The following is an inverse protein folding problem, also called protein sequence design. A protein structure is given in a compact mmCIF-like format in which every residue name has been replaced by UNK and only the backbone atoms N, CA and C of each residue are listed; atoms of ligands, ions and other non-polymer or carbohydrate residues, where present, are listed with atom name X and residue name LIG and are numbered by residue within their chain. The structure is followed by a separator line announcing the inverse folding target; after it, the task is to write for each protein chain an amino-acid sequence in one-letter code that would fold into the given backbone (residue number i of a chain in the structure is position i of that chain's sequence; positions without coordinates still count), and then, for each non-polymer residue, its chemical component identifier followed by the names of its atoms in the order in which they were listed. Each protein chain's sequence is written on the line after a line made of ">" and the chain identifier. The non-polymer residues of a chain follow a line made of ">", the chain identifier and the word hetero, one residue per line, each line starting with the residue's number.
data_IF_003439377639
#
_entry.id   IF_003439377639
#
_cell.length_a   1.000
_cell.length_b   1.000
_cell.length_c   1.000
_cell.angle_alpha   90.00
_cell.angle_beta   90.00
_cell.angle_gamma   90.00
#
_symmetry.space_group_name_H-M   'P 1'
#
loop_
_entity.id
_entity.type
_entity.pdbx_description
1 polymer ?
#
# COMPACT_ATOMS: atom_id res chain seq x y z
N UNK A 1 3.90 19.25 -17.18
CA UNK A 1 3.43 18.47 -16.84
C UNK A 1 2.84 17.79 -17.94
N UNK A 2 2.15 16.72 -17.83
CA UNK A 2 1.35 15.73 -18.44
C UNK A 2 0.04 15.77 -18.42
N UNK A 3 -0.59 16.74 -17.27
CA UNK A 3 -1.63 16.72 -17.00
C UNK A 3 -2.64 17.55 -17.39
N UNK A 4 -3.91 17.14 -18.07
CA UNK A 4 -5.23 17.93 -18.79
C UNK A 4 -5.37 19.52 -18.73
N UNK A 5 -5.35 19.84 -17.29
CA UNK A 5 -5.24 21.04 -16.71
C UNK A 5 -4.39 21.98 -17.45
N UNK A 6 -3.38 21.43 -17.64
CA UNK A 6 -2.61 22.41 -18.31
C UNK A 6 -1.97 22.43 -19.91
N UNK A 7 -2.77 21.52 -20.56
CA UNK A 7 -3.06 21.35 -21.85
C UNK A 7 -3.86 22.78 -22.97
N UNK A 8 -3.88 22.56 -23.83
CA UNK A 8 -4.70 23.47 -24.85
C UNK A 8 -6.32 24.06 -24.54
N UNK A 9 -6.89 22.59 -24.41
CA UNK A 9 -8.18 22.48 -23.64
C UNK A 9 -8.45 22.76 -21.49
N UNK A 10 -7.55 22.97 -21.05
CA UNK A 10 -7.05 23.18 -19.81
C UNK A 10 -8.42 24.57 -19.67
N UNK A 11 -8.61 25.48 -20.41
CA UNK A 11 -9.27 26.39 -19.42
C UNK A 11 -10.39 26.36 -18.55
N UNK A 12 -11.31 25.43 -19.31
CA UNK A 12 -12.55 24.97 -18.45
C UNK A 12 -12.04 24.29 -16.86
N UNK A 13 -10.85 23.78 -17.09
CA UNK A 13 -10.34 23.05 -15.52
C UNK A 13 -9.90 23.68 -15.16
N UNK A 14 -9.39 24.80 -15.57
CA UNK A 14 -8.61 26.33 -14.63
C UNK A 14 -9.60 26.86 -13.86
N UNK A 15 -11.00 27.11 -14.85
CA UNK A 15 -12.07 27.58 -14.39
C UNK A 15 -12.51 27.16 -12.68
N UNK A 16 -12.52 25.57 -12.96
CA UNK A 16 -12.57 25.05 -11.28
C UNK A 16 -11.51 25.45 -10.54
N UNK A 17 -10.23 25.32 -11.03
CA UNK A 17 -9.56 25.24 -9.60
C UNK A 17 -9.93 27.10 -9.17
N UNK A 18 -10.33 28.28 -9.86
CA UNK A 18 -10.38 29.79 -9.07
C UNK A 18 -11.74 29.19 -8.48
N UNK A 19 -12.39 28.36 -8.81
CA UNK A 19 -13.70 28.03 -7.68
C UNK A 19 -13.37 27.68 -6.24
N UNK A 20 -12.20 27.46 -5.81
CA UNK A 20 -11.40 27.32 -4.69
C UNK A 20 -10.90 28.35 -3.53
N UNK A 21 -10.90 28.29 -2.67
CA UNK A 21 -10.94 29.59 -1.92
C UNK A 21 -9.27 29.69 -1.32
N UNK A 22 -8.79 28.39 -1.36
CA UNK A 22 -7.06 28.42 -1.18
C UNK A 22 -6.80 27.24 -2.05
N UNK A 23 -5.58 26.75 -1.93
CA UNK A 23 -5.07 25.97 -3.05
C UNK A 23 -3.42 25.40 -1.94
N UNK A 24 -4.00 24.62 -1.83
CA UNK A 24 -2.22 23.96 -0.96
C UNK A 24 -1.73 22.74 -2.24
N UNK A 25 -0.43 22.62 -2.33
CA UNK A 25 0.59 22.22 -2.92
C UNK A 25 1.74 21.45 -2.22
N UNK A 26 1.90 20.46 -2.91
CA UNK A 26 2.80 19.54 -2.55
C UNK A 26 4.41 19.88 -2.36
N UNK A 27 4.88 21.43 -3.56
CA UNK A 27 6.17 21.11 -3.57
C UNK A 27 6.39 23.30 -4.25
N UNK A 28 7.05 23.22 -4.49
CA UNK A 28 7.61 24.86 -5.28
C UNK A 28 7.49 24.81 -6.65
N UNK A 29 7.99 23.82 -7.36
CA UNK A 29 7.59 23.44 -8.74
C UNK A 29 6.16 23.14 -8.91
N UNK A 30 5.24 22.80 -8.36
CA UNK A 30 4.08 22.74 -8.53
C UNK A 30 2.79 24.09 -8.18
N UNK A 31 3.45 24.88 -7.41
CA UNK A 31 3.18 26.53 -6.90
C UNK A 31 3.58 27.12 -7.85
N UNK A 32 4.76 26.77 -8.45
CA UNK A 32 5.30 27.96 -9.87
C UNK A 32 4.30 27.85 -10.69
N UNK A 33 3.94 26.41 -11.68
CA UNK A 33 3.37 26.05 -12.13
C UNK A 33 1.63 27.03 -12.09
N UNK A 34 1.25 27.02 -11.04
CA UNK A 34 0.11 27.21 -10.47
C UNK A 34 0.12 29.19 -11.15
N UNK A 35 1.18 29.61 -10.35
CA UNK A 35 1.55 30.52 -10.77
C UNK A 35 1.59 31.33 -12.07
N UNK A 36 2.09 30.54 -12.82
CA UNK A 36 2.25 30.88 -14.40
C UNK A 36 0.42 31.15 -14.84
N UNK A 37 -0.67 30.70 -14.26
CA UNK A 37 -2.22 30.86 -14.74
C UNK A 37 -2.33 31.69 -14.23
N UNK A 38 -2.45 32.87 -13.01
CA UNK A 38 -2.38 33.98 -12.36
C UNK A 38 -4.37 33.38 -11.44
N UNK A 39 -4.05 32.48 -11.35
CA UNK A 39 -5.39 32.22 -10.44
C UNK A 39 -5.25 33.45 -9.55
N UNK A 40 -7.44 33.46 -8.99
CA UNK A 40 -7.46 33.75 -7.86
C UNK A 40 -7.00 34.06 -6.59
N UNK A 41 -7.09 32.47 -6.39
CA UNK A 41 -6.76 31.22 -5.25
C UNK A 41 -5.62 31.59 -4.74
N UNK A 42 -5.50 31.89 -3.81
CA UNK A 42 -4.32 32.04 -3.04
C UNK A 42 -3.00 30.23 -3.15
N UNK A 43 -1.77 30.71 -3.44
CA UNK A 43 -1.09 29.11 -3.61
C UNK A 43 -0.18 29.31 -2.03
N UNK A 44 -0.46 28.07 -1.08
CA UNK A 44 0.65 27.60 -0.28
C UNK A 44 1.39 26.23 -0.46
N UNK A 45 2.30 26.23 0.28
CA UNK A 45 3.13 24.84 -0.57
C UNK A 45 2.85 24.43 1.13
N UNK A 46 2.19 23.42 1.30
CA UNK A 46 2.23 22.15 2.37
C UNK A 46 2.57 21.19 2.45
N UNK A 47 3.42 20.95 1.98
CA UNK A 47 4.42 19.18 1.64
C UNK A 47 3.55 17.97 1.10
N UNK A 48 3.84 17.07 1.47
CA UNK A 48 3.02 15.70 0.99
C UNK A 48 2.35 15.25 2.39
N UNK A 49 1.12 15.77 2.41
CA UNK A 49 0.44 15.21 3.86
C UNK A 49 0.26 14.09 3.73
N UNK A 50 0.73 13.08 2.93
CA UNK A 50 0.87 11.23 2.67
C UNK A 50 1.73 11.20 4.59
N UNK A 51 2.85 12.28 4.20
CA UNK A 51 4.06 11.51 5.64
C UNK A 51 2.92 12.08 6.76
N UNK A 52 2.41 13.12 6.74
CA UNK A 52 1.64 12.99 8.25
C UNK A 52 0.50 12.51 8.19
N UNK A 53 0.06 11.59 7.57
CA UNK A 53 -0.95 10.41 7.78
C UNK A 53 0.09 9.03 8.26
N UNK A 54 1.56 8.92 7.77
CA UNK A 54 2.05 7.58 7.82
C UNK A 54 2.79 8.33 9.21
N UNK A 55 2.78 9.23 9.35
CA UNK A 55 3.46 9.58 11.25
C UNK A 55 2.07 9.54 12.01
N UNK A 56 0.72 9.81 12.19
CA UNK A 56 -0.07 9.65 12.72
C UNK A 56 -0.16 8.04 12.92
N UNK A 57 -0.47 7.77 11.72
CA UNK A 57 -0.09 5.66 11.90
C UNK A 57 0.16 4.92 13.12
N UNK A 58 1.83 5.89 12.69
CA UNK A 58 2.84 5.35 13.40
C UNK A 58 2.80 5.11 15.07
N UNK A 59 2.40 6.76 14.93
CA UNK A 59 2.33 7.03 16.60
C UNK A 59 1.13 6.79 17.25
N UNK A 60 0.25 5.89 16.87
CA UNK A 60 -0.79 5.15 17.66
C UNK A 60 -0.17 3.30 17.65
N UNK A 61 0.03 2.73 18.29
CA UNK A 61 0.01 1.38 19.01
C UNK A 61 -1.25 0.47 18.17
N UNK A 62 -0.34 -0.52 17.81
CA UNK A 62 -1.37 -1.33 17.47
C UNK A 62 -0.91 -3.19 17.30
N UNK A 63 -1.76 -3.62 18.30
CA UNK A 63 -1.24 -4.99 18.33
C UNK A 63 -2.39 -6.15 17.98
N UNK A 64 -1.52 -6.89 17.16
CA UNK A 64 -2.32 -8.25 16.75
C UNK A 64 -1.71 -9.49 16.80
N UNK A 65 -2.51 -10.31 17.81
CA UNK A 65 -2.13 -11.70 18.45
C UNK A 65 -1.54 -12.48 16.79
N UNK A 66 -2.15 -12.68 15.96
CA UNK A 66 -2.00 -13.75 15.29
C UNK A 66 -0.97 -13.28 14.26
N UNK A 67 -0.44 -11.71 14.16
CA UNK A 67 0.59 -10.90 13.57
C UNK A 67 1.81 -10.90 14.13
N UNK A 68 1.67 -10.86 15.08
CA UNK A 68 2.76 -11.13 15.86
C UNK A 68 3.82 -12.37 16.18
N UNK A 69 2.24 -13.26 16.24
CA UNK A 69 2.77 -14.44 16.17
C UNK A 69 3.16 -15.17 15.07
N UNK A 70 2.98 -15.09 13.85
CA UNK A 70 3.28 -15.12 12.86
C UNK A 70 5.41 -14.49 12.65
N UNK A 71 4.98 -13.07 12.55
CA UNK A 71 6.18 -12.58 12.17
C UNK A 71 7.55 -12.58 13.42
N UNK A 72 7.08 -13.33 14.77
CA UNK A 72 7.96 -13.39 15.89
C UNK A 72 9.52 -14.32 15.58
N UNK A 73 10.24 -13.39 15.98
CA UNK A 73 11.52 -13.41 15.04
C UNK A 73 12.07 -14.06 14.26
N UNK A 74 11.80 -13.92 12.87
CA UNK A 74 11.51 -14.64 11.74
C UNK A 74 11.43 -12.83 10.73
N UNK A 75 12.62 -13.09 9.67
CA UNK A 75 12.94 -11.92 8.80
C UNK A 75 11.44 -12.21 7.88
N UNK A 76 10.61 -11.07 8.37
CA UNK A 76 9.14 -11.28 7.51
C UNK A 76 8.84 -10.03 6.39
N UNK A 77 8.49 -10.28 5.10
CA UNK A 77 8.52 -9.48 4.12
C UNK A 77 6.48 -8.75 4.10
N UNK A 78 6.45 -7.84 4.41
CA UNK A 78 4.96 -7.55 4.12
C UNK A 78 4.89 -7.03 2.54
N UNK A 79 3.95 -7.51 2.16
CA UNK A 79 3.28 -7.31 0.37
C UNK A 79 2.09 -6.77 0.51
N UNK A 80 1.99 -5.41 0.41
CA UNK A 80 0.51 -4.71 0.45
C UNK A 80 0.20 -4.47 -1.12
N UNK A 81 -1.02 -4.70 -1.37
CA UNK A 81 -1.62 -4.28 -2.70
C UNK A 81 -0.78 -4.78 -3.86
N UNK A 82 -0.89 -6.20 -3.74
CA UNK A 82 -0.60 -6.91 -4.70
C UNK A 82 -1.53 -7.50 -5.45
N UNK A 83 -0.70 -8.07 -6.60
CA UNK A 83 -1.37 -8.30 -7.89
C UNK A 83 -1.42 -9.24 -8.12
N UNK A 84 -1.82 -10.02 -9.53
CA UNK A 84 -1.34 -11.42 -9.66
C UNK A 84 0.17 -11.61 -9.82
N UNK A 85 0.72 -10.96 -11.06
CA UNK A 85 1.89 -10.45 -11.50
C UNK A 85 2.89 -10.32 -10.18
N UNK A 86 2.79 -9.40 -9.31
CA UNK A 86 3.09 -9.36 -7.88
C UNK A 86 3.36 -11.06 -6.88
N UNK A 87 2.38 -11.31 -7.03
CA UNK A 87 2.41 -12.57 -6.05
C UNK A 87 3.04 -14.03 -6.90
N UNK A 88 2.79 -13.94 -8.35
CA UNK A 88 3.59 -14.83 -9.33
C UNK A 88 5.29 -14.87 -8.96
N UNK A 89 5.80 -13.54 -9.30
CA UNK A 89 6.63 -12.96 -8.54
C UNK A 89 7.62 -13.43 -6.94
N UNK A 90 6.65 -13.33 -5.86
CA UNK A 90 7.01 -13.62 -4.80
C UNK A 90 7.05 -15.16 -3.98
N UNK A 91 6.23 -15.78 -4.83
CA UNK A 91 5.74 -17.16 -4.86
C UNK A 91 7.65 -17.89 -5.70
N UNK A 92 7.92 -17.39 -6.47
CA UNK A 92 9.60 -17.66 -6.98
C UNK A 92 10.76 -17.13 -6.15
N UNK A 93 10.29 -15.90 -5.08
CA UNK A 93 11.26 -15.58 -4.52
C UNK A 93 11.25 -16.52 -2.70
N UNK A 94 10.35 -16.65 -2.54
CA UNK A 94 9.64 -17.28 -1.32
C UNK A 94 10.87 -18.83 -1.87
N UNK A 95 10.71 -19.66 -2.75
CA UNK A 95 11.30 -20.54 -2.91
C UNK A 95 12.54 -20.15 -3.25
N UNK A 96 13.42 -19.33 -2.94
CA UNK A 96 14.77 -19.28 -3.37
C UNK A 96 15.14 -18.59 -2.15
N UNK A 97 14.22 -18.09 -0.80
CA UNK A 97 14.18 -17.34 0.84
C UNK A 97 14.03 -18.55 1.96
N UNK A 98 14.28 -19.67 1.85
CA UNK A 98 13.59 -20.82 2.72
C UNK A 98 12.85 -20.32 4.61
N UNK A 99 13.96 -19.21 4.92
CA UNK A 99 13.63 -19.15 5.81
C UNK A 99 12.78 -17.74 6.12
N UNK A 100 12.26 -17.09 4.73
CA UNK A 100 11.59 -15.79 4.79
C UNK A 100 10.38 -16.41 4.77
N UNK A 101 9.75 -14.92 5.89
CA UNK A 101 8.20 -15.20 6.55
C UNK A 101 7.59 -14.12 5.37
N UNK A 102 6.35 -14.47 4.06
CA UNK A 102 5.70 -13.67 3.96
C UNK A 102 4.40 -13.61 4.28
N UNK A 103 4.14 -11.89 4.56
CA UNK A 103 2.15 -11.43 4.61
C UNK A 103 2.11 -10.49 3.55
N UNK A 104 0.57 -11.51 2.58
CA UNK A 104 0.51 -10.87 1.63
C UNK A 104 -1.01 -10.48 1.95
N UNK A 105 -0.95 -9.11 1.52
CA UNK A 105 -2.44 -7.77 1.76
C UNK A 105 -2.73 -7.79 0.08
N UNK A 106 -3.20 -8.72 -0.22
CA UNK A 106 -3.88 -8.37 -1.90
C UNK A 106 -4.63 -7.28 -2.18
N UNK A 107 -4.05 -6.87 -3.26
CA UNK A 107 -5.44 -5.23 -4.05
C UNK A 107 -6.94 -5.62 -3.57
N UNK A 108 -7.70 -6.92 -4.25
CA UNK A 108 -8.84 -7.49 -4.10
C UNK A 108 -8.85 -8.93 -3.03
N UNK A 109 -9.72 -8.84 -2.45
CA UNK A 109 -9.74 -9.76 -1.33
C UNK A 109 -11.03 -10.84 -2.11
N UNK A 110 -11.53 -10.86 -3.40
CA UNK A 110 -12.41 -11.71 -3.81
C UNK A 110 -12.13 -12.91 -3.51
N UNK A 111 -13.11 -14.04 -3.27
CA UNK A 111 -13.36 -15.45 -2.89
C UNK A 111 -12.16 -16.16 -4.11
N UNK A 112 -12.62 -15.98 -5.29
CA UNK A 112 -11.82 -16.48 -6.66
C UNK A 112 -10.04 -15.90 -6.31
N UNK A 113 -9.77 -14.71 -6.73
CA UNK A 113 -8.59 -14.55 -6.25
C UNK A 113 -7.70 -15.25 -5.00
N UNK A 114 -8.16 -14.85 -3.80
CA UNK A 114 -7.28 -15.59 -2.71
C UNK A 114 -7.19 -16.76 -2.83
N UNK A 115 -8.39 -17.62 -3.58
CA UNK A 115 -7.81 -19.10 -4.10
C UNK A 115 -7.11 -19.26 -4.98
N UNK A 116 -6.59 -18.37 -6.06
CA UNK A 116 -5.18 -18.15 -6.72
C UNK A 116 -4.21 -18.36 -6.35
N UNK A 117 -4.34 -17.13 -5.21
CA UNK A 117 -3.27 -16.68 -4.48
C UNK A 117 -2.15 -18.24 -3.11
N UNK A 118 -3.58 -18.84 -2.94
CA UNK A 118 -3.69 -20.20 -2.15
C UNK A 118 -2.47 -21.44 -2.80
N UNK A 119 -3.01 -21.43 -4.27
CA UNK A 119 -2.63 -22.56 -4.89
C UNK A 119 -1.04 -21.57 -5.48
N UNK A 120 -0.76 -20.80 -5.54
CA UNK A 120 0.59 -20.22 -5.86
C UNK A 120 1.80 -20.77 -4.34
N UNK A 121 1.43 -20.80 -3.17
CA UNK A 121 2.34 -21.14 -2.09
C UNK A 121 1.68 -22.21 -1.69
N UNK A 122 2.87 -22.80 -0.73
CA UNK A 122 3.16 -24.06 -0.22
C UNK A 122 2.29 -23.73 1.58
N UNK A 123 1.28 -24.17 1.60
CA UNK A 123 0.21 -24.17 2.65
C UNK A 123 0.13 -22.35 3.16
N UNK A 124 -0.29 -21.92 2.90
CA UNK A 124 -0.29 -20.72 3.23
C UNK A 124 -2.22 -20.71 3.69
N UNK A 125 -2.17 -19.73 4.89
CA UNK A 125 -2.95 -19.38 5.89
C UNK A 125 -3.49 -18.13 5.76
N UNK A 126 -5.16 -18.14 5.40
CA UNK A 126 -5.90 -16.58 5.35
C UNK A 126 -6.03 -16.40 7.16
N UNK A 127 -5.99 -15.01 7.02
CA UNK A 127 -6.21 -14.43 8.75
C UNK A 127 -7.13 -14.50 9.03
N UNK A 128 -8.25 -14.70 8.34
CA UNK A 128 -9.69 -15.11 9.22
C UNK A 128 -9.83 -16.65 9.37
N UNK A 129 -8.97 -17.32 8.86
CA UNK A 129 -9.13 -19.13 9.23
C UNK A 129 -7.69 -19.84 10.47
N UNK A 130 -7.24 -18.55 10.82
CA UNK A 130 -6.53 -18.45 11.83
C UNK A 130 -7.08 -18.84 13.39
N UNK A 131 -7.33 -20.03 14.02
CA UNK A 131 -8.20 -20.22 15.08
C UNK A 131 -6.98 -21.05 16.20
N UNK A 132 -5.90 -21.27 15.93
CA UNK A 132 -5.11 -21.88 16.69
C UNK A 132 -3.68 -21.43 16.23
N UNK A 133 -3.08 -20.78 16.94
CA UNK A 133 -1.54 -20.28 16.96
C UNK A 133 -0.79 -21.24 16.81
N UNK A 134 -0.59 -22.54 17.19
CA UNK A 134 0.46 -23.42 16.92
C UNK A 134 0.41 -23.60 15.07
N UNK A 135 -0.40 -23.28 14.55
CA UNK A 135 -0.74 -24.05 13.06
C UNK A 135 0.30 -22.50 12.35
N UNK A 136 0.34 -21.32 13.21
CA UNK A 136 1.35 -20.54 12.71
C UNK A 136 3.19 -20.36 12.76
N UNK A 137 3.41 -21.28 13.56
CA UNK A 137 4.94 -21.58 13.76
C UNK A 137 5.81 -22.16 12.34
N UNK A 138 4.68 -23.12 11.69
CA UNK A 138 5.17 -23.71 10.45
C UNK A 138 4.44 -23.53 9.32
N UNK A 139 3.88 -22.05 9.26
CA UNK A 139 3.27 -21.49 8.33
C UNK A 139 4.24 -20.40 7.74
N UNK A 140 4.55 -20.44 6.58
CA UNK A 140 5.49 -19.29 6.03
C UNK A 140 4.93 -18.28 5.02
N UNK A 141 3.49 -18.48 4.94
CA UNK A 141 2.47 -17.55 4.21
C UNK A 141 1.67 -17.27 5.41
N UNK A 142 1.11 -15.89 4.86
CA UNK A 142 -0.04 -15.19 5.91
C UNK A 142 -0.89 -14.48 5.01
N UNK A 143 -1.76 -15.16 4.52
CA UNK A 143 -2.97 -13.99 3.37
C UNK A 143 -3.65 -13.15 4.46
N UNK A 144 -3.61 -11.54 4.04
CA UNK A 144 -4.50 -10.66 4.92
C UNK A 144 -6.43 -10.71 3.76
N UNK A 145 -7.32 -11.35 4.52
CA UNK A 145 -8.19 -11.24 3.83
C UNK A 145 -9.57 -10.50 4.40
N UNK A 146 -8.81 -9.45 5.00
CA UNK A 146 -9.60 -8.24 5.25
C UNK A 146 -9.04 -7.01 4.35
N UNK A 147 -10.05 -5.72 4.71
CA UNK A 147 -9.52 -4.39 4.34
C UNK A 147 -9.35 -3.71 5.45
N UNK A 148 -8.46 -2.59 5.27
CA UNK A 148 -8.33 -1.33 6.38
C UNK A 148 -6.63 -1.66 7.51
N UNK A 149 -6.20 -2.58 7.39
CA UNK A 149 -5.32 -3.78 8.16
C UNK A 149 -3.73 -3.37 7.62
N UNK A 150 -3.55 -2.86 6.23
CA UNK A 150 -2.10 -3.08 5.93
C UNK A 150 -1.08 -1.85 6.05
N UNK A 151 -1.82 -0.65 6.16
CA UNK A 151 -1.23 0.35 6.72
C UNK A 151 -0.25 0.22 8.08
N UNK A 152 -0.73 -0.81 8.81
CA UNK A 152 -0.91 -1.18 10.18
C UNK A 152 0.25 -2.27 10.30
N UNK A 153 -0.05 -2.89 9.30
CA UNK A 153 1.15 -4.17 8.90
C UNK A 153 2.72 -4.11 8.87
N UNK A 154 2.68 -2.74 8.23
CA UNK A 154 4.37 -2.82 7.40
C UNK A 154 5.11 -2.48 9.15
N UNK A 155 4.85 -2.21 10.22
CA UNK A 155 5.34 -2.12 11.66
C UNK A 155 6.06 -3.03 11.53
N UNK A 156 5.74 -4.51 11.31
CA UNK A 156 5.90 -6.16 11.60
C UNK A 156 7.03 -6.44 10.53
N UNK A 157 7.27 -5.37 9.54
CA UNK A 157 7.93 -5.76 8.50
C UNK A 157 9.54 -5.55 8.54
N UNK A 158 10.32 -6.52 8.33
CA UNK A 158 11.68 -6.60 8.21
C UNK A 158 12.13 -6.06 6.58
N UNK A 159 11.39 -6.36 5.42
CA UNK A 159 11.11 -6.01 4.57
C UNK A 159 9.88 -5.61 3.92
N UNK A 160 9.36 -4.01 3.48
CA UNK A 160 8.18 -3.71 2.60
C UNK A 160 7.98 -3.88 1.32
N UNK A 161 7.37 -4.78 0.57
CA UNK A 161 6.86 -4.55 -0.79
C UNK A 161 5.83 -4.08 -0.80
N UNK A 162 5.66 -3.16 -2.08
CA UNK A 162 4.31 -2.52 -2.32
C UNK A 162 4.24 -2.94 -3.91
N UNK A 163 2.44 -3.25 -4.10
CA UNK A 163 2.64 -4.25 -5.29
C UNK A 163 2.02 -3.35 -6.63
N UNK A 164 1.88 -3.40 -7.77
CA UNK A 164 1.17 -2.85 -8.91
C UNK A 164 1.95 -2.19 -9.71
N UNK A 165 3.51 -2.10 -9.01
CA UNK A 165 4.46 -1.95 -10.35
C UNK A 165 4.62 -2.39 -11.63
N UNK A 166 4.10 -3.63 -12.06
CA UNK A 166 3.41 -4.46 -13.14
C UNK A 166 2.24 -4.31 -14.20
N UNK A 167 1.54 -2.72 -13.17
CA UNK A 167 0.39 -2.09 -14.08
C UNK A 167 0.69 -1.05 -15.00
N UNK A 168 1.51 -0.67 -15.81
CA UNK A 168 1.36 0.37 -16.48
C UNK A 168 0.59 0.32 -17.78
#
# INVERSE_FOLDING_TARGET
>A
PKQNFFGPMGGFLRTLLESYTHLFVQDAPSAAILEKFKLKAPVTIAGDTRYDRVAEITSIPFHHSVIEGFCNQADTMIAGSTWKEDEEMLSGLLDAQPDLKLVIAPHEIGPKHLQEIRQLFKQPILLSEVVDHERLKDARVLIIDCIGMLSKLYRYATISYVGGGFNA
#
